data_IF_730006627353
#
_entry.id   IF_730006627353
#
_cell.length_a   1.000
_cell.length_b   1.000
_cell.length_c   1.000
_cell.angle_alpha   90.00
_cell.angle_beta   90.00
_cell.angle_gamma   90.00
#
_symmetry.space_group_name_H-M   'P 1'
#
loop_
_entity.id
_entity.type
_entity.pdbx_description
1 polymer ?
#
# COMPACT_ATOMS: atom_id res chain seq x y z
N UNK A 1 -12.68 11.50 14.64
CA UNK A 1 -12.44 11.67 12.99
C UNK A 1 -12.34 10.10 13.06
N UNK A 2 -13.44 9.65 12.32
CA UNK A 2 -13.64 8.13 11.48
C UNK A 2 -12.66 7.45 10.71
N UNK A 3 -12.21 6.43 11.30
CA UNK A 3 -11.35 5.39 9.95
C UNK A 3 -11.79 5.28 8.75
N UNK A 4 -10.70 5.61 7.92
CA UNK A 4 -10.58 5.38 6.40
C UNK A 4 -11.60 4.03 6.08
N UNK A 5 -12.24 3.91 4.96
CA UNK A 5 -13.46 3.01 4.57
C UNK A 5 -12.15 1.85 4.42
N UNK A 6 -11.08 1.74 3.82
CA UNK A 6 -10.40 0.78 3.88
C UNK A 6 -9.48 0.31 4.82
N UNK A 7 -9.41 1.15 6.48
CA UNK A 7 -9.17 0.94 7.18
C UNK A 7 -10.40 -0.41 7.76
N UNK A 8 -11.63 0.22 7.94
CA UNK A 8 -12.77 -0.86 8.11
C UNK A 8 -12.78 -1.86 7.23
N UNK A 9 -12.55 -2.28 6.67
CA UNK A 9 -12.43 -3.61 5.89
C UNK A 9 -11.06 -4.35 6.21
N UNK A 10 -10.65 -3.64 6.41
CA UNK A 10 -8.74 -4.15 6.89
C UNK A 10 -8.62 -4.77 8.72
N UNK A 11 -9.81 -4.46 9.43
CA UNK A 11 -9.80 -4.39 11.12
C UNK A 11 -10.72 -5.42 11.75
N UNK A 12 -10.50 -6.51 11.05
CA UNK A 12 -10.95 -8.30 11.75
C UNK A 12 -10.14 -8.43 12.48
N UNK A 13 -8.49 -8.11 12.69
CA UNK A 13 -7.49 -8.58 13.72
C UNK A 13 -6.43 -7.60 13.42
N UNK A 14 -6.16 -6.74 13.65
CA UNK A 14 -5.47 -5.32 12.90
C UNK A 14 -5.56 -4.30 14.30
N UNK A 15 -4.44 -3.88 14.80
CA UNK A 15 -4.43 -2.88 15.24
C UNK A 15 -4.02 -1.44 14.70
N UNK A 16 -5.16 -0.27 14.27
CA UNK A 16 -4.31 1.16 13.65
C UNK A 16 -3.73 1.98 14.85
N UNK A 17 -2.72 2.20 14.55
CA UNK A 17 -1.70 2.99 14.85
C UNK A 17 -1.23 4.43 14.47
N UNK A 18 -1.95 6.02 14.25
CA UNK A 18 -2.16 6.35 13.65
C UNK A 18 -2.54 6.25 11.98
N UNK A 19 -1.65 6.03 10.91
CA UNK A 19 -2.11 5.61 9.26
C UNK A 19 -2.06 4.16 9.22
N UNK A 20 -0.45 3.61 10.21
CA UNK A 20 -0.44 2.35 10.09
C UNK A 20 -1.32 1.00 10.93
N UNK A 21 -1.85 -0.24 10.14
CA UNK A 21 -2.14 -1.00 10.20
C UNK A 21 -0.99 -2.43 10.92
N UNK A 22 -1.27 -2.75 12.06
CA UNK A 22 -0.38 -3.42 12.55
C UNK A 22 -0.98 -5.42 12.34
N UNK A 23 -0.15 -5.44 11.33
CA UNK A 23 -0.37 -7.11 11.49
C UNK A 23 0.16 -7.67 12.23
N UNK A 24 1.80 -7.68 12.62
CA UNK A 24 2.37 -8.19 13.51
C UNK A 24 2.10 -7.80 15.09
N UNK A 25 2.14 -8.90 15.84
CA UNK A 25 1.74 -8.71 17.17
C UNK A 25 3.36 -7.77 17.78
N UNK A 26 4.16 -7.62 16.80
CA UNK A 26 6.06 -7.16 17.60
C UNK A 26 5.65 -5.81 17.53
N UNK A 27 5.97 -4.78 18.48
CA UNK A 27 5.70 -3.50 18.47
C UNK A 27 7.24 -3.02 17.44
N UNK A 28 6.62 -1.83 16.33
CA UNK A 28 7.58 -1.31 15.94
C UNK A 28 7.98 0.00 15.97
N UNK A 29 8.78 0.05 16.77
CA UNK A 29 9.22 0.78 17.65
C UNK A 29 9.68 1.92 16.68
N UNK A 30 10.82 1.81 15.66
CA UNK A 30 11.34 3.06 14.60
C UNK A 30 10.71 2.93 13.50
N UNK A 31 10.02 1.73 13.02
CA UNK A 31 9.49 1.41 11.72
C UNK A 31 7.95 1.95 11.49
N UNK A 32 7.19 2.57 12.85
CA UNK A 32 5.97 3.15 12.76
C UNK A 32 6.02 4.74 12.48
N UNK A 33 6.54 5.09 12.80
CA UNK A 33 7.12 6.66 12.27
C UNK A 33 7.87 6.51 10.56
N UNK A 34 8.14 5.82 10.15
CA UNK A 34 8.82 5.85 8.83
C UNK A 34 7.64 5.25 7.90
N UNK A 35 6.52 4.39 8.59
CA UNK A 35 5.33 3.84 7.55
C UNK A 35 4.48 5.12 7.29
N UNK A 36 4.31 5.40 8.89
CA UNK A 36 3.32 6.52 8.69
C UNK A 36 3.74 8.15 7.81
N UNK A 37 5.05 8.36 7.78
CA UNK A 37 5.50 9.05 7.39
C UNK A 37 5.29 8.74 5.47
N UNK A 38 5.57 7.35 5.44
CA UNK A 38 5.11 6.62 3.94
C UNK A 38 4.06 6.95 3.52
N UNK A 39 3.05 6.67 3.93
CA UNK A 39 1.46 7.15 4.41
C UNK A 39 1.20 8.40 3.52
N UNK A 40 1.80 9.07 4.72
CA UNK A 40 0.82 10.41 4.55
C UNK A 40 2.16 11.47 3.04
N UNK A 41 3.24 10.84 2.77
CA UNK A 41 3.81 11.21 1.50
C UNK A 41 3.12 10.79 0.05
N UNK A 42 2.67 9.36 0.21
CA UNK A 42 1.85 8.24 -0.55
C UNK A 42 0.36 9.42 -0.67
N UNK A 43 -0.03 10.04 0.06
CA UNK A 43 -1.40 10.56 -0.37
C UNK A 43 -1.13 12.06 -1.23
N UNK A 44 -0.53 12.50 -0.34
CA UNK A 44 0.31 13.69 -1.18
C UNK A 44 0.41 13.47 -2.70
N UNK A 45 1.08 12.37 -2.94
CA UNK A 45 1.84 12.35 -4.05
C UNK A 45 0.18 12.20 -5.04
N UNK A 46 -0.63 11.21 -4.29
CA UNK A 46 -1.87 10.92 -4.89
C UNK A 46 -2.64 12.27 -5.33
N UNK A 47 -2.99 12.70 -4.33
CA UNK A 47 -3.32 14.30 -4.15
C UNK A 47 -2.77 15.05 -5.57
N UNK A 48 -1.33 15.51 -5.52
CA UNK A 48 -0.71 15.53 -6.73
C UNK A 48 -1.26 15.33 -7.69
N UNK A 49 -1.73 14.04 -8.28
CA UNK A 49 -2.05 13.83 -9.30
C UNK A 49 -3.40 13.19 -9.57
N UNK A 50 -4.05 14.08 -9.13
CA UNK A 50 -5.59 13.56 -8.91
C UNK A 50 -6.29 12.77 -8.32
N UNK A 51 -5.29 11.33 -7.74
CA UNK A 51 -5.79 10.16 -7.97
C UNK A 51 -6.32 10.13 -6.20
N UNK A 52 -7.02 9.02 -5.83
CA UNK A 52 -7.22 8.78 -4.24
C UNK A 52 -6.38 8.05 -3.41
N UNK A 53 -5.33 7.32 -4.55
CA UNK A 53 -4.65 6.43 -4.11
C UNK A 53 -3.64 6.35 -5.14
N UNK A 54 -2.32 6.26 -4.56
CA UNK A 54 -1.08 5.96 -5.59
C UNK A 54 -0.76 4.54 -5.94
N UNK A 55 -1.59 3.35 -5.29
CA UNK A 55 -1.30 2.17 -5.66
C UNK A 55 -2.29 2.21 -6.80
N UNK A 56 -3.82 2.15 -6.68
CA UNK A 56 -4.81 1.72 -7.80
C UNK A 56 -4.67 2.72 -8.64
N UNK A 57 -3.84 4.20 -8.52
CA UNK A 57 -4.07 4.91 -9.62
C UNK A 57 -5.33 6.31 -9.99
N UNK A 58 -5.22 6.42 -11.44
CA UNK A 58 -6.98 6.88 -11.62
C UNK A 58 -8.11 6.03 -11.97
N UNK A 59 -7.78 4.64 -11.62
CA UNK A 59 -8.62 3.45 -11.43
C UNK A 59 -9.55 3.81 -10.33
N UNK A 60 -8.71 4.69 -9.18
CA UNK A 60 -10.20 4.86 -7.91
C UNK A 60 -10.85 5.70 -8.19
N UNK A 61 -12.30 5.61 -8.55
CA UNK A 61 -13.19 6.88 -8.75
C UNK A 61 -13.67 7.02 -7.56
N UNK A 62 -13.34 6.04 -6.74
CA UNK A 62 -14.18 6.96 -4.77
C UNK A 62 -12.91 7.76 -4.41
N UNK A 63 -13.70 8.68 -3.78
CA UNK A 63 -12.94 9.45 -2.46
C UNK A 63 -12.96 9.19 -1.57
N UNK A 64 -13.33 7.88 -1.27
CA UNK A 64 -12.82 6.92 0.32
C UNK A 64 -12.44 6.62 0.51
N UNK A 65 -11.38 6.07 -0.71
CA UNK A 65 -10.20 5.42 -0.60
C UNK A 65 -8.45 6.11 -0.54
N UNK A 66 -8.01 5.78 0.77
CA UNK A 66 -6.65 6.35 0.77
C UNK A 66 -5.78 5.49 0.64
N UNK A 67 -4.56 5.29 0.10
CA UNK A 67 -3.46 4.38 0.99
C UNK A 67 -3.04 4.40 2.43
N UNK A 68 -3.36 3.45 3.10
CA UNK A 68 -2.97 3.03 4.42
C UNK A 68 -1.08 2.23 4.67
N UNK A 69 -0.42 2.73 5.36
CA UNK A 69 0.61 2.02 5.60
C UNK A 69 0.40 0.52 6.25
N UNK A 70 1.16 -0.29 6.58
CA UNK A 70 0.81 -1.98 6.83
C UNK A 70 2.22 -2.28 7.23
N UNK A 71 2.24 -2.95 8.59
CA UNK A 71 3.46 -3.79 9.31
C UNK A 71 3.26 -5.02 9.49
N UNK A 72 4.27 -5.64 8.56
CA UNK A 72 3.72 -7.36 8.31
C UNK A 72 4.68 -8.11 9.81
N UNK A 73 5.87 -7.14 10.22
CA UNK A 73 6.86 -7.66 10.99
C UNK A 73 7.85 -8.28 10.32
N UNK A 74 8.63 -9.48 10.91
CA UNK A 74 9.70 -9.95 10.85
C UNK A 74 8.91 -11.32 9.97
N UNK A 75 9.63 -11.94 9.05
CA UNK A 75 9.49 -13.30 8.07
C UNK A 75 9.61 -13.06 6.37
N UNK A 76 8.81 -13.46 6.07
CA UNK A 76 8.98 -13.75 4.63
C UNK A 76 7.93 -13.24 3.79
N UNK A 77 8.38 -12.26 3.47
CA UNK A 77 6.82 -11.52 2.78
C UNK A 77 7.50 -10.79 1.12
N UNK A 78 8.38 -11.30 0.99
CA UNK A 78 8.94 -11.02 -0.55
C UNK A 78 8.08 -11.49 -1.68
N UNK A 79 8.65 -11.31 -3.09
CA UNK A 79 7.50 -11.47 -4.00
C UNK A 79 7.79 -13.28 -3.97
N UNK A 80 6.42 -13.94 -4.72
CA UNK A 80 6.38 -15.25 -4.40
C UNK A 80 5.67 -15.63 -2.89
N UNK A 81 5.11 -14.67 -1.92
CA UNK A 81 4.78 -14.74 -0.75
C UNK A 81 3.36 -14.30 -0.38
N UNK A 82 2.88 -13.15 -1.49
CA UNK A 82 1.77 -12.88 -1.30
C UNK A 82 0.47 -13.02 -0.71
N UNK A 83 0.30 -14.43 -0.60
CA UNK A 83 -0.58 -14.90 0.08
C UNK A 83 -0.50 -14.80 1.50
N UNK A 84 0.54 -14.68 2.16
CA UNK A 84 1.11 -14.54 3.57
C UNK A 84 0.83 -12.97 4.10
N UNK A 85 1.46 -12.43 2.70
CA UNK A 85 0.63 -11.05 3.09
C UNK A 85 -0.47 -10.96 3.62
N UNK A 86 -1.43 -11.17 2.31
CA UNK A 86 -3.03 -11.28 2.62
C UNK A 86 -3.41 -11.73 3.97
N UNK A 87 -2.84 -12.71 4.59
CA UNK A 87 -2.91 -13.67 5.52
C UNK A 87 -2.95 -13.07 7.19
N UNK A 88 -1.30 -12.17 6.57
CA UNK A 88 -1.15 -11.15 7.45
C UNK A 88 -2.05 -10.20 7.98
N UNK A 89 -2.85 -9.25 7.14
CA UNK A 89 -4.03 -8.54 6.78
C UNK A 89 -5.04 -9.34 7.32
N UNK A 90 -5.58 -10.27 7.05
CA UNK A 90 -6.87 -11.07 7.58
C UNK A 90 -7.40 -11.25 6.52
N UNK A 91 -6.92 -11.07 5.07
CA UNK A 91 -7.41 -11.34 3.77
C UNK A 91 -6.97 -12.56 3.48
N UNK A 92 -8.22 -12.45 2.43
CA UNK A 92 -7.88 -13.74 1.95
C UNK A 92 -8.54 -13.71 -0.01
N UNK A 93 -7.71 -14.46 -1.04
CA UNK A 93 -7.73 -14.13 -2.38
C UNK A 93 -7.43 -15.36 -2.91
N UNK A 94 -8.35 -16.06 -4.32
CA UNK A 94 -7.73 -17.21 -4.83
C UNK A 94 -7.05 -16.28 -6.00
N UNK A 95 -7.04 -15.08 -6.27
CA UNK A 95 -6.47 -14.53 -7.51
C UNK A 95 -5.69 -13.22 -6.63
N UNK A 96 -4.47 -13.60 -7.08
CA UNK A 96 -3.65 -12.93 -7.23
C UNK A 96 -2.42 -12.40 -8.79
N UNK A 97 -2.52 -10.89 -8.75
CA UNK A 97 -2.65 -10.79 -10.11
C UNK A 97 -0.40 -9.44 -9.96
N UNK A 98 0.21 -9.91 -10.36
CA UNK A 98 1.66 -9.30 -10.47
C UNK A 98 1.33 -7.75 -10.86
N UNK A 99 1.31 -6.60 -10.04
CA UNK A 99 1.38 -5.36 -10.67
C UNK A 99 2.88 -4.44 -11.01
N UNK A 100 3.10 -4.18 -12.28
CA UNK A 100 4.52 -3.82 -12.69
C UNK A 100 4.77 -2.84 -11.93
N UNK A 101 6.18 -2.34 -11.77
CA UNK A 101 6.69 -1.07 -11.26
C UNK A 101 7.38 -0.76 -11.86
N UNK A 102 7.28 0.69 -12.19
CA UNK A 102 8.25 1.77 -13.10
C UNK A 102 9.44 1.84 -12.79
N UNK A 103 10.33 2.11 -13.89
CA UNK A 103 11.87 2.03 -13.20
C UNK A 103 12.07 3.15 -13.81
N UNK A 104 13.14 4.22 -12.87
CA UNK A 104 13.21 4.11 -11.95
C UNK A 104 12.88 4.60 -10.58
N UNK A 105 11.50 4.88 -10.58
CA UNK A 105 10.50 5.55 -9.54
C UNK A 105 9.84 4.37 -8.69
N UNK A 106 9.76 2.93 -9.22
CA UNK A 106 9.42 1.90 -8.38
C UNK A 106 7.71 2.33 -7.90
N UNK A 107 7.28 3.12 -8.74
CA UNK A 107 5.42 3.74 -8.21
C UNK A 107 4.62 2.85 -9.27
N UNK A 108 3.77 1.73 -8.74
CA UNK A 108 3.26 0.91 -9.40
C UNK A 108 2.60 1.82 -10.83
N UNK A 109 2.60 0.87 -11.83
CA UNK A 109 2.18 1.23 -13.36
C UNK A 109 0.56 1.66 -13.68
N UNK A 110 -0.27 1.23 -12.49
CA UNK A 110 -1.15 1.69 -12.80
C UNK A 110 -1.62 3.59 -12.32
N UNK A 111 -0.10 3.92 -11.92
CA UNK A 111 -0.35 5.93 -11.97
C UNK A 111 0.22 6.06 -12.78
N UNK A 112 -0.33 6.85 -13.68
CA UNK A 112 -0.03 7.53 -15.34
C UNK A 112 0.97 8.66 -15.05
N UNK A 113 1.56 9.13 -14.23
CA UNK A 113 2.43 9.67 -14.13
C UNK A 113 3.15 10.84 -15.70
N UNK A 114 2.63 11.70 -16.28
CA UNK A 114 3.07 12.72 -16.81
C UNK A 114 3.88 13.65 -16.81
N UNK A 115 4.16 14.11 -15.60
CA UNK A 115 5.12 15.19 -14.81
C UNK A 115 5.41 14.52 -13.52
N UNK A 116 6.90 15.07 -13.34
CA UNK A 116 6.92 14.93 -11.76
C UNK A 116 6.41 15.76 -11.15
N UNK A 117 6.38 16.16 -9.84
CA UNK A 117 5.71 16.61 -8.68
C UNK A 117 6.87 16.53 -7.66
N UNK A 118 6.86 17.53 -6.83
CA UNK A 118 7.65 17.46 -5.56
C UNK A 118 7.03 16.81 -4.62
N UNK A 119 5.81 16.46 -4.67
CA UNK A 119 4.97 15.44 -3.59
C UNK A 119 5.20 13.97 -4.39
N UNK A 120 5.52 13.83 -5.49
CA UNK A 120 5.76 12.57 -6.35
C UNK A 120 7.46 12.17 -6.00
N UNK A 121 8.44 13.27 -5.80
CA UNK A 121 9.69 12.96 -5.39
C UNK A 121 9.82 12.21 -4.45
N UNK A 122 9.47 13.34 -3.14
CA UNK A 122 9.21 13.07 -1.78
C UNK A 122 8.77 11.84 -1.74
N UNK A 123 7.93 10.89 -2.04
CA UNK A 123 7.23 10.26 -2.20
C UNK A 123 8.03 8.72 -2.58
N UNK A 124 8.70 9.00 -3.87
CA UNK A 124 9.35 8.15 -4.68
C UNK A 124 11.02 8.17 -3.71
N UNK A 125 11.07 8.81 -3.24
CA UNK A 125 12.79 9.41 -2.36
C UNK A 125 12.37 8.47 -1.16
N UNK A 126 10.91 7.78 -0.49
CA UNK A 126 10.58 7.19 0.92
C UNK A 126 10.90 5.70 0.59
N UNK A 127 10.26 6.24 -0.30
CA UNK A 127 9.44 4.59 -1.42
C UNK A 127 11.86 3.76 -1.47
N UNK A 128 12.30 4.30 -2.10
CA UNK A 128 13.56 3.81 -2.13
C UNK A 128 14.54 3.49 -1.18
N UNK A 129 13.76 4.03 -0.17
CA UNK A 129 14.52 3.12 1.33
C UNK A 129 14.26 1.52 1.55
N UNK A 130 12.84 1.14 1.00
CA UNK A 130 12.06 0.06 1.14
C UNK A 130 13.20 -1.25 -0.28
N UNK A 131 13.58 -2.16 0.22
CA UNK A 131 14.17 -3.27 -0.19
C UNK A 131 13.37 -4.47 -1.04
N UNK A 132 13.67 -4.98 -1.76
CA UNK A 132 12.68 -6.29 -2.11
C UNK A 132 11.20 -6.00 -2.93
N UNK A 133 11.21 -4.70 -2.73
CA UNK A 133 10.06 -4.24 -3.33
C UNK A 133 8.74 -4.68 -4.77
N UNK A 134 7.62 -4.93 -4.37
CA UNK A 134 7.16 -5.81 -5.43
C UNK A 134 5.60 -5.24 -4.79
N UNK A 135 4.51 -5.36 -5.96
CA UNK A 135 3.61 -4.50 -5.95
C UNK A 135 2.56 -6.19 -6.49
N UNK A 136 1.56 -5.98 -6.41
CA UNK A 136 0.44 -6.61 -6.35
C UNK A 136 -1.27 -6.47 -6.48
N UNK A 137 -2.20 -7.05 -7.04
CA UNK A 137 -3.40 -6.29 -6.72
C UNK A 137 -4.13 -7.88 -6.50
N UNK A 138 -5.58 -7.78 -5.50
CA UNK A 138 -6.14 -9.12 -5.69
C UNK A 138 -7.97 -8.35 -5.85
N UNK A 139 -9.03 -9.12 -6.18
CA UNK A 139 -10.12 -9.20 -5.84
C UNK A 139 -10.51 -9.40 -4.85
N UNK A 140 -11.45 -8.24 -4.25
CA UNK A 140 -12.12 -8.24 -3.09
C UNK A 140 -13.92 -8.32 -3.21
N UNK A 141 -14.57 -7.35 -2.62
CA UNK A 141 -16.02 -7.83 -2.81
C UNK A 141 -16.40 -6.67 -3.49
N UNK A 142 -17.08 -6.97 -4.86
CA UNK A 142 -17.72 -6.45 -5.70
C UNK A 142 -16.43 -5.85 -6.61
N UNK A 143 -16.40 -4.79 -7.65
CA UNK A 143 -15.70 -4.49 -8.35
C UNK A 143 -14.56 -3.86 -7.56
N UNK A 144 -14.52 -4.17 -5.88
CA UNK A 144 -13.33 -3.57 -5.63
C UNK A 144 -12.20 -4.40 -5.79
N UNK A 145 -10.88 -3.97 -5.93
CA UNK A 145 -9.37 -4.52 -6.30
C UNK A 145 -8.38 -3.74 -4.67
N UNK A 146 -8.17 -4.66 -4.21
CA UNK A 146 -6.84 -4.24 -3.34
C UNK A 146 -5.31 -4.05 -3.50
N UNK A 147 -5.08 -3.45 -4.04
CA UNK A 147 -3.33 -2.91 -4.17
C UNK A 147 -2.19 -2.97 -2.98
N UNK A 148 -1.62 -3.96 -3.42
CA UNK A 148 -0.41 -4.23 -2.03
C UNK A 148 1.15 -3.29 -2.69
N UNK A 149 1.40 -2.97 -2.06
CA UNK A 149 2.83 -2.52 -2.49
C UNK A 149 3.70 -2.56 -1.20
N UNK A 150 4.49 -3.77 -1.14
CA UNK A 150 5.10 -4.55 -0.21
C UNK A 150 6.37 -4.47 -0.43
N UNK A 151 7.37 -4.03 1.02
CA UNK A 151 8.94 -3.98 0.51
C UNK A 151 9.53 -4.27 2.34
N UNK A 152 10.86 -4.80 2.17
CA UNK A 152 11.86 -4.51 3.60
C UNK A 152 12.22 -3.28 3.86
N UNK A 153 11.58 -2.86 4.77
CA UNK A 153 12.79 -1.77 6.18
C UNK A 153 14.18 -2.20 6.47
N UNK A 154 14.82 -1.12 5.98
CA UNK A 154 16.26 -0.84 6.31
C UNK A 154 16.56 -1.59 7.73
N UNK A 155 16.04 -1.61 8.67
CA UNK A 155 16.19 -1.89 10.19
C UNK A 155 15.59 -3.60 10.06
N UNK A 156 14.92 -3.96 9.25
CA UNK A 156 14.70 -5.26 8.86
C UNK A 156 13.03 -5.49 9.37
N UNK A 157 12.45 -6.59 8.51
CA UNK A 157 10.90 -6.62 8.88
C UNK A 157 10.30 -6.17 7.39
N UNK A 158 9.37 -6.08 7.44
CA UNK A 158 8.54 -6.09 6.11
C UNK A 158 7.24 -5.21 6.82
N UNK A 159 6.75 -4.38 5.37
CA UNK A 159 5.88 -3.45 5.38
C UNK A 159 5.52 -2.85 3.94
N UNK A 160 4.70 -1.74 4.06
CA UNK A 160 4.44 -1.23 3.29
C UNK A 160 2.86 -0.08 3.04
N UNK A 161 2.39 0.01 1.75
CA UNK A 161 1.07 0.42 1.66
C UNK A 161 -0.02 -0.72 1.21
N UNK A 162 -1.19 -0.59 1.38
CA UNK A 162 -1.95 -0.99 1.09
C UNK A 162 -3.72 -0.05 0.45
N UNK A 163 -3.68 0.10 -0.60
CA UNK A 163 -4.70 1.02 -1.11
C UNK A 163 -5.90 -0.14 -1.94
N UNK A 164 -7.19 0.72 -1.67
CA UNK A 164 -8.48 0.43 -2.92
C UNK A 164 -8.39 0.99 -4.06
N UNK A 165 -8.50 0.15 -5.10
CA UNK A 165 -9.38 0.51 -6.33
C UNK A 165 -10.14 -0.12 -7.03
N UNK A 166 -10.96 0.94 -8.03
CA UNK A 166 -12.04 0.05 -8.35
C UNK A 166 -11.83 -0.71 -10.04
N UNK A 167 -12.48 -1.50 -10.20
CA UNK A 167 -12.16 -2.55 -11.23
C UNK A 167 -12.97 -1.67 -12.48
N UNK A 168 -13.34 -0.81 -13.70
CA UNK A 168 -14.11 -1.04 -14.38
C UNK A 168 -13.94 -1.79 -15.03
N UNK A 169 -15.01 -2.57 -14.95
CA UNK A 169 -15.08 -3.83 -16.20
C UNK A 169 -15.06 -3.06 -17.37
N UNK A 170 -14.28 -3.36 -18.24
CA UNK A 170 -14.75 -3.06 -19.85
C UNK A 170 -16.27 -3.84 -20.31
#
# INVERSE_FOLDING_TARGET
>A
MSAPATIRRLQTSAKLLNHVLLASKQDPKDQLQYFDSLAIAAQRAADSLLCSSILAGHGSESDEFSDVAVWLGPGSFGKGHEQSVLNSLGLQSDSISPVALATPSNIPTTVRVQNSTPELDAFTHKLSELKELHCFSTPSSGSDVIFSLIGKAANGGWGGLVGIGVWSDE
#
